data_IF_611045463681
#
_entry.id   IF_611045463681
#
_cell.length_a   1.000
_cell.length_b   1.000
_cell.length_c   1.000
_cell.angle_alpha   90.00
_cell.angle_beta   90.00
_cell.angle_gamma   90.00
#
_symmetry.space_group_name_H-M   'P 1'
#
loop_
_entity.id
_entity.type
_entity.pdbx_description
1 polymer ?
#
# COMPACT_ATOMS: atom_id res chain seq x y z
N UNK A 1 -20.07 6.79 -19.83
CA UNK A 1 -21.23 8.05 -19.05
C UNK A 1 -20.32 8.77 -18.50
N UNK A 2 -19.43 8.50 -17.93
CA UNK A 2 -18.14 9.78 -17.28
C UNK A 2 -17.72 10.43 -18.50
N UNK A 3 -17.33 10.52 -19.62
CA UNK A 3 -16.68 11.56 -20.52
C UNK A 3 -17.92 11.71 -21.37
N UNK A 4 -19.40 11.74 -21.40
CA UNK A 4 -20.29 12.25 -21.84
C UNK A 4 -20.95 13.11 -20.63
N UNK A 5 -20.90 12.75 -19.45
CA UNK A 5 -21.02 14.11 -18.76
C UNK A 5 -19.67 14.94 -18.64
N UNK A 6 -18.58 14.97 -19.06
CA UNK A 6 -17.62 15.64 -18.78
C UNK A 6 -16.70 15.54 -17.96
N UNK A 7 -16.50 14.75 -17.29
CA UNK A 7 -15.67 14.10 -16.22
C UNK A 7 -14.66 13.99 -16.70
N UNK A 8 -13.43 14.67 -16.24
CA UNK A 8 -11.86 14.76 -16.84
C UNK A 8 -10.92 13.71 -16.39
N UNK A 9 -11.44 13.03 -15.16
CA UNK A 9 -10.78 11.65 -14.17
C UNK A 9 -11.80 10.59 -13.59
N UNK A 10 -11.24 9.22 -13.58
CA UNK A 10 -11.94 8.68 -12.83
C UNK A 10 -11.54 7.82 -12.52
N UNK A 11 -12.09 7.68 -11.09
CA UNK A 11 -10.90 6.59 -10.13
C UNK A 11 -11.66 5.48 -10.28
N UNK A 12 -11.02 4.36 -10.18
CA UNK A 12 -11.38 3.38 -10.39
C UNK A 12 -10.92 2.33 -8.95
N UNK A 13 -11.57 2.73 -7.97
CA UNK A 13 -11.12 2.34 -6.59
C UNK A 13 -11.59 1.01 -6.57
N UNK A 14 -11.43 0.53 -5.03
CA UNK A 14 -11.50 -0.71 -4.28
C UNK A 14 -10.52 -1.99 -5.54
N UNK A 15 -11.44 -3.22 -6.07
CA UNK A 15 -11.00 -4.23 -6.86
C UNK A 15 -10.50 -4.21 -7.86
N UNK A 16 -11.13 -2.79 -8.81
CA UNK A 16 -11.49 -2.63 -10.25
C UNK A 16 -9.49 -2.41 -10.64
N UNK A 17 -9.41 -2.39 -10.38
CA UNK A 17 -7.42 -2.43 -10.92
C UNK A 17 -7.03 -3.86 -10.60
N UNK A 18 -7.36 -4.83 -9.70
CA UNK A 18 -7.00 -6.40 -10.02
C UNK A 18 -8.13 -6.44 -11.00
N UNK A 19 -9.27 -6.18 -11.05
CA UNK A 19 -9.97 -6.88 -12.58
C UNK A 19 -9.39 -6.09 -13.56
N UNK A 20 -8.88 -4.87 -13.84
CA UNK A 20 -8.19 -4.19 -14.98
C UNK A 20 -6.66 -5.20 -15.15
N UNK A 21 -6.28 -5.91 -14.44
CA UNK A 21 -4.39 -6.42 -14.51
C UNK A 21 -3.92 -4.85 -14.33
N UNK A 22 -4.15 -4.04 -13.19
CA UNK A 22 -3.39 -2.52 -13.15
C UNK A 22 -3.02 -2.37 -14.98
N UNK A 23 -4.59 -2.40 -15.80
CA UNK A 23 -4.66 -1.92 -17.10
C UNK A 23 -3.72 -2.76 -18.01
N UNK A 24 -3.24 -3.82 -17.58
CA UNK A 24 -2.50 -5.00 -18.52
C UNK A 24 -3.77 -5.11 -19.67
N UNK A 25 -4.98 -5.40 -19.83
CA UNK A 25 -6.42 -5.55 -20.02
C UNK A 25 -6.55 -4.34 -21.02
N UNK A 26 -5.57 -3.11 -21.28
CA UNK A 26 -6.04 -2.26 -22.23
C UNK A 26 -5.17 -2.52 -23.00
N UNK A 27 -4.36 -3.59 -23.17
CA UNK A 27 -3.13 -3.73 -24.46
C UNK A 27 -4.00 -5.05 -25.27
N UNK A 28 -4.96 -5.79 -24.85
CA UNK A 28 -5.79 -6.37 -25.81
C UNK A 28 -6.41 -5.19 -26.78
N UNK A 29 -6.77 -6.22 -28.23
CA UNK A 29 -6.76 -5.26 -29.09
C UNK A 29 -7.97 -4.82 -29.58
N UNK A 30 -9.24 -5.69 -28.63
CA UNK A 30 -10.57 -5.08 -28.54
C UNK A 30 -11.10 -4.08 -27.56
N UNK A 31 -10.28 -3.67 -26.46
CA UNK A 31 -10.13 -2.63 -25.73
C UNK A 31 -9.16 -1.52 -26.15
N UNK A 32 -8.27 -1.90 -26.86
CA UNK A 32 -7.90 -0.65 -27.16
C UNK A 32 -8.50 0.05 -28.77
N UNK A 33 -9.23 -0.64 -29.43
CA UNK A 33 -10.34 -0.05 -30.36
C UNK A 33 -11.53 0.52 -29.88
N UNK A 34 -11.48 1.03 -28.71
CA UNK A 34 -12.93 1.95 -27.83
C UNK A 34 -12.16 3.16 -27.83
N UNK A 35 -13.49 3.95 -27.87
CA UNK A 35 -13.58 5.33 -27.94
C UNK A 35 -12.82 6.17 -26.45
N UNK A 36 -12.40 5.03 -25.59
CA UNK A 36 -11.99 5.26 -24.31
C UNK A 36 -10.97 6.30 -24.02
N UNK A 37 -10.92 7.44 -23.72
CA UNK A 37 -9.84 8.31 -23.34
C UNK A 37 -8.92 7.40 -21.90
N UNK A 38 -8.48 6.32 -22.16
CA UNK A 38 -7.78 5.53 -21.14
C UNK A 38 -7.03 6.46 -20.03
N UNK A 39 -6.35 7.80 -20.52
CA UNK A 39 -5.34 8.71 -19.47
C UNK A 39 -6.09 9.31 -18.88
N UNK A 40 -7.52 9.41 -18.80
CA UNK A 40 -8.34 10.07 -17.81
C UNK A 40 -8.91 8.91 -16.78
N UNK A 41 -8.40 7.82 -16.87
CA UNK A 41 -8.46 6.86 -15.37
C UNK A 41 -7.28 6.40 -14.76
N UNK A 42 -7.52 6.69 -13.21
CA UNK A 42 -6.31 6.03 -12.13
C UNK A 42 -7.09 5.25 -11.14
N UNK A 43 -6.32 4.31 -10.79
CA UNK A 43 -6.28 2.91 -9.61
C UNK A 43 -6.38 3.77 -8.33
N UNK A 44 -6.04 5.18 -7.86
CA UNK A 44 -5.90 5.92 -6.91
C UNK A 44 -4.24 4.99 -6.31
N UNK A 45 -4.38 4.13 -6.61
CA UNK A 45 -2.95 3.21 -6.16
C UNK A 45 -1.42 3.98 -5.78
N UNK A 46 -1.52 4.92 -6.90
CA UNK A 46 -0.15 5.98 -6.83
C UNK A 46 -0.28 6.59 -5.00
N UNK A 47 -1.45 7.20 -4.90
CA UNK A 47 -1.98 8.06 -3.84
C UNK A 47 -2.22 7.29 -2.92
N UNK A 48 -2.78 5.33 -2.28
CA UNK A 48 -2.27 5.02 -1.65
C UNK A 48 -1.09 4.71 -1.02
N UNK A 49 -0.10 4.57 -1.82
CA UNK A 49 1.56 4.50 -2.01
C UNK A 49 2.22 5.63 -1.03
N UNK A 50 1.54 6.52 -1.68
CA UNK A 50 2.39 7.91 -1.27
C UNK A 50 1.97 8.52 0.11
N UNK A 51 0.36 7.93 0.08
CA UNK A 51 -0.12 8.54 1.50
C UNK A 51 0.87 6.80 2.62
N UNK A 52 1.28 6.13 2.06
CA UNK A 52 1.78 5.01 3.20
C UNK A 52 3.03 5.45 3.55
N UNK A 53 3.71 5.99 2.36
CA UNK A 53 5.56 6.45 2.65
C UNK A 53 5.17 7.30 3.37
N UNK A 54 4.62 8.85 3.79
CA UNK A 54 3.75 9.67 4.71
C UNK A 54 3.91 9.18 5.74
N UNK A 55 3.19 8.16 5.93
CA UNK A 55 2.88 7.44 7.03
C UNK A 55 4.16 7.11 8.02
N UNK A 56 5.23 6.30 7.08
CA UNK A 56 6.15 5.56 7.63
C UNK A 56 7.27 7.09 7.89
N UNK A 57 7.42 8.01 7.11
CA UNK A 57 8.11 9.11 7.64
C UNK A 57 7.34 9.52 9.03
N UNK A 58 6.67 9.78 9.26
CA UNK A 58 5.58 10.47 10.58
C UNK A 58 5.36 9.71 11.67
N UNK A 59 5.89 8.30 11.68
CA UNK A 59 5.11 7.53 12.43
C UNK A 59 6.62 6.43 12.85
N UNK A 60 7.87 6.43 12.06
CA UNK A 60 9.05 6.03 12.38
C UNK A 60 9.49 6.92 13.55
N UNK A 61 9.78 7.85 13.66
CA UNK A 61 10.58 8.67 14.41
C UNK A 61 9.70 8.66 15.95
N UNK A 62 8.74 8.93 15.89
CA UNK A 62 7.68 8.75 17.08
C UNK A 62 7.56 7.36 18.06
N UNK A 63 8.20 6.33 17.43
CA UNK A 63 8.58 4.90 18.15
C UNK A 63 9.48 4.75 17.90
N UNK A 64 10.61 5.78 17.54
CA UNK A 64 12.36 5.63 18.34
C UNK A 64 12.93 5.06 17.21
N UNK A 65 12.49 4.70 15.57
CA UNK A 65 12.99 4.26 14.73
C UNK A 65 13.23 5.07 13.83
N UNK A 66 14.88 5.08 13.62
CA UNK A 66 15.74 6.35 12.32
C UNK A 66 15.56 5.29 11.05
N UNK A 67 14.81 5.76 10.02
CA UNK A 67 14.88 5.34 9.00
C UNK A 67 16.37 5.13 8.26
N UNK A 68 17.20 5.90 8.31
CA UNK A 68 18.02 5.85 7.63
C UNK A 68 19.08 4.44 8.62
N UNK A 69 19.06 3.52 9.42
CA UNK A 69 19.52 2.36 9.72
C UNK A 69 18.57 1.31 9.52
N UNK A 70 17.13 1.71 9.67
CA UNK A 70 15.95 0.96 10.24
C UNK A 70 16.29 -0.12 8.65
N UNK A 71 16.01 -1.63 8.95
CA UNK A 71 15.18 -2.69 8.07
C UNK A 71 13.98 -2.46 7.66
N UNK A 72 13.33 -2.23 6.73
CA UNK A 72 11.85 -2.08 6.11
C UNK A 72 11.46 -3.57 5.19
N UNK A 73 10.97 -4.02 5.67
CA UNK A 73 10.18 -5.35 4.97
C UNK A 73 9.10 -4.67 4.33
N UNK A 74 8.79 -4.74 3.21
CA UNK A 74 7.51 -4.82 2.26
C UNK A 74 6.81 -6.11 1.95
N UNK A 75 5.79 -6.49 2.45
CA UNK A 75 5.31 -7.08 2.15
C UNK A 75 4.10 -7.42 0.97
N UNK A 76 4.26 -7.53 0.01
CA UNK A 76 3.40 -7.74 -1.49
C UNK A 76 4.38 -6.15 -2.10
N UNK A 77 5.24 -6.55 -2.36
CA UNK A 77 6.42 -5.73 -2.88
C UNK A 77 6.32 -5.97 -4.50
N UNK A 78 5.73 -6.97 -5.32
CA UNK A 78 5.23 -6.74 -6.28
C UNK A 78 4.37 -6.34 -7.31
N UNK A 79 3.10 -5.90 -6.28
CA UNK A 79 1.50 -5.24 -6.09
C UNK A 79 1.82 -4.13 -6.63
N UNK A 80 1.30 -3.46 -7.06
CA UNK A 80 0.81 -2.09 -7.76
C UNK A 80 1.46 -1.05 -6.47
N UNK A 81 0.73 -0.84 -5.44
CA UNK A 81 1.54 -0.27 -3.87
C UNK A 81 2.76 -0.54 -3.32
N UNK A 82 2.80 -2.06 -3.42
CA UNK A 82 3.96 -2.58 -2.90
C UNK A 82 5.11 -2.12 -3.92
N UNK A 83 5.45 -1.89 -4.84
CA UNK A 83 6.31 -1.95 -5.87
C UNK A 83 6.62 -0.10 -5.79
N UNK A 84 5.64 0.76 -6.09
CA UNK A 84 5.78 1.94 -5.80
C UNK A 84 6.43 2.33 -3.98
N UNK A 85 5.97 1.79 -3.29
CA UNK A 85 6.79 1.89 -1.94
C UNK A 85 8.31 1.69 -2.14
N UNK A 86 8.57 0.37 -2.46
CA UNK A 86 10.17 -0.01 -2.45
C UNK A 86 10.47 1.11 -3.62
N UNK A 87 10.17 1.37 -4.74
CA UNK A 87 10.54 2.48 -5.44
C UNK A 87 11.22 3.79 -4.56
N UNK A 88 10.19 4.33 -3.93
CA UNK A 88 10.29 5.08 -3.25
C UNK A 88 11.30 4.95 -1.93
N UNK A 89 11.08 3.76 -1.45
CA UNK A 89 12.37 3.56 -0.28
C UNK A 89 13.62 3.59 -0.92
N UNK A 90 13.58 3.38 -1.58
CA UNK A 90 15.13 3.07 -2.65
C UNK A 90 15.73 4.21 -2.97
N UNK A 91 14.88 5.37 -3.54
CA UNK A 91 14.96 6.60 -4.15
C UNK A 91 14.84 7.71 -3.55
N UNK A 92 14.42 8.48 -1.99
CA UNK A 92 13.69 8.79 -1.56
C UNK A 92 14.27 9.13 0.15
N UNK A 93 14.51 8.10 1.11
CA UNK A 93 14.83 7.88 2.02
C UNK A 93 16.16 7.78 2.45
N UNK A 94 16.77 6.93 1.27
CA UNK A 94 18.16 6.33 2.10
C UNK A 94 17.92 5.08 3.32
N UNK A 95 16.98 4.30 3.08
CA UNK A 95 16.56 3.80 4.38
C UNK A 95 17.95 2.49 4.80
N UNK A 96 17.79 2.34 5.59
CA UNK A 96 19.17 0.98 6.34
C UNK A 96 19.15 -0.11 5.27
N UNK A 97 18.26 -0.83 4.59
CA UNK A 97 17.92 -2.02 4.15
C UNK A 97 16.48 -2.38 4.01
N UNK A 98 15.85 -2.80 2.28
CA UNK A 98 14.76 -3.07 1.58
C UNK A 98 14.78 -4.52 2.15
N UNK A 99 13.97 -5.07 2.58
CA UNK A 99 13.36 -6.56 2.10
C UNK A 99 11.88 -6.41 1.36
N UNK A 100 12.18 -7.31 0.33
CA UNK A 100 11.32 -7.21 -0.19
C UNK A 100 10.59 -8.73 -0.48
N UNK A 101 8.68 -8.97 -0.15
CA UNK A 101 8.50 -10.37 0.33
C UNK A 101 7.43 -10.35 -0.74
N UNK A 102 7.18 -11.44 -1.51
CA UNK A 102 6.23 -11.60 -2.61
C UNK A 102 5.83 -12.87 -2.78
N UNK A 103 4.67 -13.39 -2.80
CA UNK A 103 4.60 -15.32 -3.40
C UNK A 103 5.43 -15.37 -5.04
N UNK A 104 5.30 -14.38 -5.85
CA UNK A 104 6.00 -14.63 -7.16
C UNK A 104 7.77 -13.98 -7.69
N UNK A 105 7.82 -15.07 -7.48
CA UNK A 105 9.69 -14.80 -7.93
C UNK A 105 10.42 -13.84 -8.87
N UNK A 106 9.62 -14.31 -10.02
CA UNK A 106 9.95 -13.43 -11.39
C UNK A 106 10.07 -12.00 -11.37
N UNK A 107 8.74 -11.45 -10.50
CA UNK A 107 8.22 -10.22 -10.49
C UNK A 107 9.31 -9.49 -9.40
N UNK A 108 9.68 -10.39 -8.96
CA UNK A 108 10.25 -10.15 -7.46
C UNK A 108 11.74 -9.61 -8.07
N UNK A 109 12.17 -10.70 -8.83
CA UNK A 109 13.42 -10.50 -8.97
C UNK A 109 14.03 -9.52 -10.38
N UNK A 110 12.44 -9.33 -11.05
CA UNK A 110 12.70 -8.06 -11.80
C UNK A 110 12.92 -6.82 -11.36
N UNK A 111 11.78 -6.64 -10.11
CA UNK A 111 11.66 -5.31 -9.11
C UNK A 111 13.00 -5.09 -8.75
N UNK A 112 13.57 -6.24 -8.45
CA UNK A 112 14.82 -5.42 -7.48
C UNK A 112 15.68 -5.26 -8.44
N UNK A 113 16.19 -5.90 -9.61
CA UNK A 113 16.96 -5.39 -10.83
C UNK A 113 16.97 -4.11 -11.39
N UNK A 114 15.30 -3.60 -11.06
CA UNK A 114 14.77 -2.33 -11.74
C UNK A 114 15.20 -1.63 -10.58
N UNK A 115 15.28 -1.58 -9.85
CA UNK A 115 15.80 -0.84 -7.79
C UNK A 115 17.72 -0.85 -7.86
N UNK A 116 17.79 -1.76 -8.36
CA UNK A 116 19.66 -1.49 -8.51
C UNK A 116 19.84 -1.99 -6.52
N UNK A 117 18.99 -2.43 -5.81
CA UNK A 117 19.03 -2.72 -4.37
C UNK A 117 17.69 -3.81 -3.96
N UNK A 118 18.12 -3.93 -2.81
CA UNK A 118 17.37 -4.59 -2.07
C UNK A 118 16.83 -6.06 -1.57
N UNK A 119 16.67 -7.31 -0.78
CA UNK A 119 16.87 -7.99 -0.33
C UNK A 119 15.29 -8.69 -0.97
N UNK A 120 15.97 -9.91 -1.36
CA UNK A 120 14.43 -10.67 -1.60
C UNK A 120 14.26 -11.60 -0.40
N UNK A 121 13.29 -11.57 0.28
CA UNK A 121 13.28 -12.78 1.46
C UNK A 121 11.81 -13.09 1.24
N UNK A 122 11.82 -15.13 2.05
CA UNK A 122 10.30 -15.41 2.55
C UNK A 122 9.65 -14.36 3.24
N UNK A 123 8.60 -14.56 3.66
CA UNK A 123 8.05 -13.65 5.21
C UNK A 123 8.94 -14.27 6.74
N UNK A 124 9.12 -15.65 6.60
CA UNK A 124 9.36 -15.89 8.14
C UNK A 124 10.34 -15.19 8.32
N UNK A 125 11.74 -15.13 7.12
CA UNK A 125 13.05 -15.20 7.32
C UNK A 125 13.29 -13.52 7.07
N UNK A 126 11.87 -12.23 6.60
CA UNK A 126 12.10 -11.21 6.80
C UNK A 126 11.56 -10.25 8.10
N UNK A 127 10.54 -10.88 8.52
CA UNK A 127 9.88 -10.32 9.69
C UNK A 127 10.68 -10.38 11.25
N UNK A 128 11.63 -11.30 11.08
CA UNK A 128 12.85 -10.84 12.92
C UNK A 128 13.69 -10.27 12.73
N UNK A 129 14.03 -9.75 11.14
CA UNK A 129 15.12 -8.58 10.42
C UNK A 129 14.45 -7.23 10.69
N UNK A 130 12.98 -6.95 10.49
CA UNK A 130 12.50 -5.69 10.12
C UNK A 130 12.23 -5.20 11.27
N UNK A 131 12.89 -4.03 11.27
CA UNK A 131 11.91 -2.87 11.92
C UNK A 131 11.18 -1.91 12.27
N UNK A 132 10.60 -2.27 10.78
CA UNK A 132 9.29 -1.60 10.23
C UNK A 132 8.70 -2.20 8.82
N UNK A 133 7.45 -2.78 9.12
CA UNK A 133 7.00 -4.23 8.52
C UNK A 133 5.86 -3.02 7.46
N UNK A 134 5.92 -2.63 6.16
CA UNK A 134 4.73 -2.39 5.35
C UNK A 134 3.59 -3.69 4.75
N UNK A 135 2.61 -3.99 5.05
CA UNK A 135 1.67 -5.11 4.74
C UNK A 135 1.19 -4.19 3.70
N UNK A 136 0.77 -5.11 2.20
CA UNK A 136 0.31 -4.32 1.41
C UNK A 136 -0.31 -5.64 0.52
N UNK A 137 -0.06 -6.46 0.87
CA UNK A 137 -0.80 -7.59 0.58
C UNK A 137 -1.98 -8.22 1.23
N UNK A 138 -3.06 -9.18 0.53
CA UNK A 138 -4.31 -9.60 1.24
C UNK A 138 -3.41 -10.36 2.12
N UNK A 139 -4.24 -10.25 3.58
CA UNK A 139 -4.15 -11.30 4.33
C UNK A 139 -5.18 -11.98 5.10
N UNK A 140 -4.88 -13.42 4.55
CA UNK A 140 -5.97 -14.54 5.51
C UNK A 140 -6.37 -14.32 6.71
N UNK A 141 -7.65 -14.65 6.98
CA UNK A 141 -7.84 -14.27 8.37
C UNK A 141 -7.37 -14.94 9.28
N UNK A 142 -7.30 -16.75 8.70
CA UNK A 142 -6.06 -17.61 8.76
C UNK A 142 -4.74 -17.47 8.88
N UNK A 143 -4.39 -16.70 8.79
CA UNK A 143 -2.52 -16.32 8.92
C UNK A 143 -2.62 -15.64 10.46
N UNK A 144 -1.45 -16.78 11.02
CA UNK A 144 -1.05 -15.44 12.40
C UNK A 144 0.71 -15.54 12.13
N UNK A 145 0.50 -14.63 12.94
CA UNK A 145 1.91 -13.56 12.95
C UNK A 145 2.67 -14.27 14.40
N UNK A 146 3.38 -14.54 14.30
CA UNK A 146 3.85 -14.47 15.86
C UNK A 146 4.55 -13.30 16.39
N UNK A 147 3.78 -12.41 17.13
CA UNK A 147 4.91 -11.06 17.64
C UNK A 147 6.11 -11.33 18.17
N UNK A 148 6.60 -12.81 18.58
CA UNK A 148 7.87 -13.04 19.34
C UNK A 148 8.81 -12.97 18.67
N UNK A 149 8.73 -13.49 17.03
CA UNK A 149 9.25 -13.15 16.16
C UNK A 149 9.32 -11.72 15.45
N UNK A 150 8.83 -10.62 16.13
CA UNK A 150 9.20 -9.55 15.58
C UNK A 150 10.10 -8.73 16.48
N UNK A 151 10.91 -8.30 15.98
CA UNK A 151 11.95 -7.13 16.70
C UNK A 151 10.98 -5.83 17.43
N UNK A 152 11.73 -5.51 18.57
CA UNK A 152 11.01 -4.12 19.24
C UNK A 152 11.72 -3.46 19.88
N UNK A 153 11.20 -1.47 19.36
CA UNK A 153 10.28 -1.48 18.77
C UNK A 153 9.80 -2.33 17.61
N UNK A 154 8.58 -2.65 16.96
CA UNK A 154 8.36 -2.43 15.16
C UNK A 154 7.48 -1.50 15.17
N UNK A 155 7.25 -0.80 13.79
CA UNK A 155 6.59 -0.32 13.28
C UNK A 155 5.81 -1.34 12.36
N UNK A 156 4.27 -1.23 12.70
CA UNK A 156 3.56 -2.20 11.23
C UNK A 156 2.54 -1.18 10.57
N UNK A 157 2.99 -0.78 9.20
CA UNK A 157 1.67 -0.16 8.51
C UNK A 157 0.78 -1.57 7.86
N UNK A 158 -0.11 -1.31 8.30
CA UNK A 158 -1.52 -2.23 7.51
C UNK A 158 -1.94 -1.49 6.76
N UNK A 159 -1.13 -1.57 5.01
CA UNK A 159 -2.54 -1.27 4.00
C UNK A 159 -2.97 -2.27 3.27
N UNK A 160 -2.88 -3.31 3.47
CA UNK A 160 -3.73 -4.43 2.98
C UNK A 160 -5.43 -4.51 3.20
N UNK A 161 -6.24 -4.97 2.55
CA UNK A 161 -7.51 -5.52 3.01
C UNK A 161 -7.92 -6.61 3.22
N UNK A 162 -9.29 -7.00 3.94
CA UNK A 162 -9.26 -6.45 4.64
C UNK A 162 -7.88 -5.78 6.01
N UNK A 163 -8.23 -4.95 6.77
CA UNK A 163 -7.09 -4.53 7.80
C UNK A 163 -7.22 -5.43 8.99
N UNK A 164 -6.26 -6.09 9.43
CA UNK A 164 -6.42 -7.44 10.27
C UNK A 164 -5.13 -7.23 11.70
N UNK A 165 -4.62 -6.59 11.31
CA UNK A 165 -2.92 -6.27 11.89
C UNK A 165 -3.65 -5.41 13.29
N UNK A 166 -4.18 -4.81 13.56
CA UNK A 166 -4.33 -4.14 14.93
C UNK A 166 -4.96 -5.00 15.92
N UNK A 167 -5.74 -5.72 15.34
CA UNK A 167 -6.61 -6.62 16.38
C UNK A 167 -5.35 -8.05 16.87
N UNK A 168 -4.47 -7.75 16.32
CA UNK A 168 -3.34 -9.39 16.78
C UNK A 168 -2.40 -8.63 17.28
N UNK A 169 -1.99 -7.33 17.21
CA UNK A 169 -0.41 -6.94 17.66
C UNK A 169 -1.00 -5.68 19.37
N UNK A 170 -1.96 -5.54 19.83
CA UNK A 170 -2.15 -5.05 20.80
C UNK A 170 -1.11 -5.28 22.01
N UNK A 171 -0.47 -3.76 22.46
CA UNK A 171 0.28 -4.02 23.81
C UNK A 171 1.73 -5.07 23.80
N UNK A 172 2.71 -4.97 22.80
CA UNK A 172 4.16 -5.26 22.78
C UNK A 172 5.15 -4.50 22.30
N UNK A 173 4.96 -3.34 22.32
CA UNK A 173 6.26 -2.51 21.41
C UNK A 173 6.01 -2.61 19.92
N UNK A 174 4.68 -3.17 19.79
CA UNK A 174 4.22 -3.27 18.01
C UNK A 174 3.40 -2.42 17.90
N UNK A 175 3.35 -1.37 17.04
CA UNK A 175 2.85 -0.06 16.76
C UNK A 175 2.24 -0.68 15.39
N UNK A 176 0.99 -0.36 15.28
CA UNK A 176 0.10 -0.52 14.05
C UNK A 176 -0.71 0.87 14.18
N UNK A 177 0.23 1.00 12.44
CA UNK A 177 -0.83 2.07 11.92
C UNK A 177 -1.84 1.34 10.34
N UNK A 178 -3.32 1.88 10.40
CA UNK A 178 -3.63 1.85 9.16
C UNK A 178 -3.23 2.75 7.95
N UNK A 179 -2.54 1.89 7.08
CA UNK A 179 -1.62 2.21 6.02
C UNK A 179 -2.91 2.64 5.02
N UNK A 180 -2.21 3.66 4.14
CA UNK A 180 -3.52 3.94 3.01
C UNK A 180 -4.74 4.70 3.50
N UNK A 181 -5.02 5.37 4.88
CA UNK A 181 -6.11 5.88 5.56
C UNK A 181 -6.12 7.21 5.16
N UNK A 182 -6.44 8.33 5.07
CA UNK A 182 -6.85 9.32 4.87
C UNK A 182 -7.72 10.16 5.69
N UNK A 183 -7.41 11.58 6.69
CA UNK A 183 -8.43 11.94 7.20
C UNK A 183 -8.72 13.55 6.37
N UNK A 184 -9.90 13.51 6.81
CA UNK A 184 -10.77 15.28 5.73
C UNK A 184 -10.86 15.77 7.06
N UNK A 185 -10.15 16.85 7.03
CA UNK A 185 -10.52 17.96 7.82
C UNK A 185 -11.76 19.08 7.72
N UNK A 186 -12.03 19.34 6.18
CA UNK A 186 -13.21 19.95 5.37
C UNK A 186 -13.75 19.20 4.57
N UNK A 187 -15.07 19.53 4.84
CA UNK A 187 -16.40 19.46 3.88
C UNK A 187 -16.15 19.05 2.35
N UNK A 188 -15.74 18.20 2.27
CA UNK A 188 -16.05 18.01 0.55
C UNK A 188 -17.34 17.90 0.24
N UNK A 189 -17.31 19.04 -0.38
CA UNK A 189 -18.47 19.08 -1.67
C UNK A 189 -18.92 17.80 -2.40
N UNK A 190 -19.03 17.00 -1.94
CA UNK A 190 -19.39 15.36 -2.55
C UNK A 190 -20.69 14.95 -2.71
N UNK A 191 -21.42 15.32 -3.87
CA UNK A 191 -22.61 13.95 -4.29
C UNK A 191 -22.43 12.82 -3.52
N UNK A 192 -21.99 12.68 -2.86
CA UNK A 192 -21.69 11.02 -2.59
C UNK A 192 -21.35 11.25 -0.91
N UNK A 193 -21.48 12.24 -0.28
CA UNK A 193 -21.65 11.89 1.12
C UNK A 193 -22.56 10.83 1.77
N UNK A 194 -23.42 10.10 1.34
CA UNK A 194 -24.34 9.06 1.79
C UNK A 194 -23.07 7.58 1.48
N UNK A 195 -22.42 7.67 0.60
CA UNK A 195 -21.62 6.59 0.52
C UNK A 195 -20.78 6.55 2.13
N UNK A 196 -20.04 7.97 1.90
CA UNK A 196 -19.00 8.03 3.00
C UNK A 196 -19.24 7.91 3.93
N UNK A 197 -20.66 8.32 4.54
CA UNK A 197 -21.22 8.46 5.81
C UNK A 197 -21.30 7.00 6.11
N UNK A 198 -21.51 6.04 5.48
CA UNK A 198 -22.30 4.20 5.71
C UNK A 198 -21.20 3.64 6.05
N UNK A 199 -19.49 4.49 5.42
CA UNK A 199 -18.31 3.68 5.35
C UNK A 199 -17.70 4.17 7.08
N UNK A 200 -17.52 5.07 7.30
CA UNK A 200 -17.44 5.78 8.50
C UNK A 200 -17.83 7.31 8.62
N UNK A 201 -18.16 7.45 10.27
CA UNK A 201 -18.72 8.67 10.46
C UNK A 201 -17.65 9.45 10.88
N UNK A 202 -16.00 9.11 10.83
CA UNK A 202 -15.05 10.18 11.33
C UNK A 202 -14.51 11.02 10.41
N UNK A 203 -15.28 10.64 9.29
CA UNK A 203 -14.32 11.31 7.68
C UNK A 203 -12.98 10.48 7.55
N UNK A 204 -12.56 9.45 7.32
CA UNK A 204 -11.79 8.48 6.89
C UNK A 204 -12.04 7.92 6.09
N UNK A 205 -11.42 8.07 5.31
CA UNK A 205 -11.11 7.42 3.99
C UNK A 205 -9.87 6.47 3.24
N UNK A 206 -10.35 5.62 2.34
CA UNK A 206 -9.25 5.21 2.09
C UNK A 206 -8.74 5.75 0.99
N UNK A 207 -7.28 6.13 0.78
CA UNK A 207 -6.78 6.86 -0.02
C UNK A 207 -6.56 6.86 -1.98
N UNK A 208 -7.22 5.20 -2.11
CA UNK A 208 -7.50 4.95 -3.07
C UNK A 208 -8.95 5.52 -4.03
N UNK A 209 -9.87 6.09 -2.72
CA UNK A 209 -10.96 7.24 -3.10
C UNK A 209 -10.99 8.51 -2.75
N UNK A 210 -9.38 8.72 -2.52
CA UNK A 210 -9.59 10.24 -1.96
C UNK A 210 -8.96 10.77 -3.20
#
# INVERSE_FOLDING_TARGET
>A
LAQKKGINITALGGFTSIIFENFNLLQHKQIRNTSLEWERFTTGNTHTAWVICRQLEMNAPRVGIDLKSATVAVVGATGDIGSAVCRWLVNKTGIGELLMVARQQEPLASLQKELDGGTIKNLDAALPEADIVIWVASMPKTMEIDSNNLKKPCLMIDGGYPKNLDEKFQGNDIHVVKGGIVKFFNDIGWNMMELAEMQNPQREMFACFA
#
